data_IF_836076843357
#
_entry.id   IF_836076843357
#
_cell.length_a   1.000
_cell.length_b   1.000
_cell.length_c   1.000
_cell.angle_alpha   90.00
_cell.angle_beta   90.00
_cell.angle_gamma   90.00
#
_symmetry.space_group_name_H-M   'P 1'
#
loop_
_entity.id
_entity.type
_entity.pdbx_description
1 polymer ?
#
# COMPACT_ATOMS: atom_id res chain seq x y z
N UNK A 1 0.58 14.30 23.88
CA UNK A 1 -1.07 13.79 24.46
C UNK A 1 -1.10 12.84 23.01
N UNK A 2 -1.19 11.33 22.86
CA UNK A 2 -1.79 10.98 21.82
C UNK A 2 -2.91 10.72 22.09
N UNK A 3 -3.94 11.35 20.61
CA UNK A 3 -5.52 10.88 20.92
C UNK A 3 -5.65 10.05 20.05
N UNK A 4 -6.34 9.32 20.12
CA UNK A 4 -7.04 8.43 19.64
C UNK A 4 -8.00 8.42 19.37
N UNK A 5 -8.52 8.93 18.21
CA UNK A 5 -9.89 9.27 17.98
C UNK A 5 -11.04 8.47 18.58
N UNK A 6 -12.19 8.81 19.03
CA UNK A 6 -13.30 7.83 19.51
C UNK A 6 -13.88 7.23 18.25
N UNK A 7 -14.68 6.19 18.68
CA UNK A 7 -15.05 5.18 18.06
C UNK A 7 -16.19 5.95 16.94
N UNK A 8 -16.40 6.70 17.10
CA UNK A 8 -17.45 8.09 15.92
C UNK A 8 -16.63 8.53 15.07
N UNK A 9 -15.66 9.10 15.25
CA UNK A 9 -14.70 9.77 14.62
C UNK A 9 -13.70 9.04 13.45
N UNK A 10 -13.88 8.05 14.04
CA UNK A 10 -13.07 6.47 12.71
C UNK A 10 -14.19 6.30 11.63
N UNK A 11 -13.23 6.20 10.63
CA UNK A 11 -13.86 6.09 9.29
C UNK A 11 -14.36 4.95 9.19
N UNK A 12 -15.71 4.38 8.55
CA UNK A 12 -16.61 3.30 8.79
C UNK A 12 -15.76 2.21 8.44
N UNK A 13 -14.79 1.84 7.49
CA UNK A 13 -13.57 0.83 7.28
C UNK A 13 -12.77 0.64 8.37
N UNK A 14 -12.58 1.77 9.30
CA UNK A 14 -12.05 1.39 10.70
C UNK A 14 -12.59 1.12 11.85
N UNK A 15 -13.83 0.72 11.38
CA UNK A 15 -14.58 0.65 12.81
C UNK A 15 -15.08 -0.72 13.30
N UNK A 16 -15.19 -1.21 14.37
CA UNK A 16 -15.05 -2.76 14.83
C UNK A 16 -17.03 -2.82 14.10
N UNK A 17 -17.40 -3.96 13.54
CA UNK A 17 -18.74 -4.61 13.44
C UNK A 17 -19.80 -3.86 13.91
N UNK A 18 -19.47 -4.12 15.67
CA UNK A 18 -20.48 -3.57 16.43
C UNK A 18 -21.17 -1.99 16.10
N UNK A 19 -20.24 -0.94 15.54
CA UNK A 19 -19.94 0.33 15.18
C UNK A 19 -20.42 0.47 13.83
N UNK A 20 -21.14 -0.39 13.06
CA UNK A 20 -21.31 0.14 11.72
C UNK A 20 -20.02 0.24 10.51
N UNK A 21 -19.02 -0.63 11.02
CA UNK A 21 -17.94 -0.87 9.55
C UNK A 21 -18.70 -1.61 8.09
N UNK A 22 -18.14 -1.27 7.68
CA UNK A 22 -17.77 -1.47 5.92
C UNK A 22 -17.27 -2.87 6.15
N UNK A 23 -16.64 -3.69 6.73
CA UNK A 23 -15.61 -4.58 6.72
C UNK A 23 -14.07 -4.33 6.84
N UNK A 24 -12.91 -5.15 6.68
CA UNK A 24 -11.70 -4.56 6.66
C UNK A 24 -11.31 -4.06 4.91
N UNK A 25 -10.09 -2.73 5.36
CA UNK A 25 -10.16 -2.84 3.85
C UNK A 25 -9.70 -3.88 2.66
N UNK A 26 -9.90 -3.87 1.71
CA UNK A 26 -9.12 -4.79 0.99
C UNK A 26 -7.40 -4.93 0.95
N UNK A 27 -7.14 -5.54 1.15
CA UNK A 27 -5.46 -6.33 1.07
C UNK A 27 -5.22 -6.11 -0.26
N UNK A 28 -4.15 -5.74 -0.74
CA UNK A 28 -3.31 -6.16 -2.42
C UNK A 28 -2.38 -6.92 -2.02
N UNK A 29 -1.77 -7.68 -2.64
CA UNK A 29 -0.36 -8.23 -2.45
C UNK A 29 0.47 -8.28 -4.02
N UNK A 30 1.36 -7.96 -4.36
CA UNK A 30 1.84 -8.07 -5.60
C UNK A 30 3.27 -8.67 -5.11
N UNK A 31 3.57 -9.89 -6.08
CA UNK A 31 4.92 -10.78 -6.50
C UNK A 31 5.83 -9.70 -6.71
N UNK A 32 7.24 -9.89 -5.41
CA UNK A 32 8.53 -9.21 -5.62
C UNK A 32 9.17 -9.07 -6.71
N UNK A 33 8.62 -10.22 -7.97
CA UNK A 33 9.38 -10.38 -9.30
C UNK A 33 8.71 -9.40 -10.30
N UNK A 34 7.62 -8.87 -10.44
CA UNK A 34 6.96 -7.69 -10.93
C UNK A 34 7.53 -6.60 -10.65
N UNK A 35 8.42 -6.10 -9.38
CA UNK A 35 8.67 -5.16 -8.58
C UNK A 35 10.44 -4.71 -9.77
N UNK A 36 10.05 -4.46 -10.95
CA UNK A 36 11.70 -4.68 -11.81
C UNK A 36 11.44 -3.55 -12.82
N UNK A 37 12.89 -3.27 -13.46
CA UNK A 37 13.07 -2.26 -14.57
C UNK A 37 13.35 -1.24 -13.88
N UNK A 38 12.82 0.45 -13.68
CA UNK A 38 12.54 0.91 -13.17
C UNK A 38 12.43 1.47 -12.02
N UNK A 39 11.51 0.52 -11.24
CA UNK A 39 11.56 0.35 -9.89
C UNK A 39 12.37 -1.21 -9.35
N UNK A 40 12.19 -0.99 -7.73
CA UNK A 40 13.38 -1.92 -6.83
C UNK A 40 12.46 -2.17 -5.76
N UNK A 41 12.38 -3.26 -5.27
CA UNK A 41 11.76 -3.52 -3.92
C UNK A 41 13.31 -3.91 -2.99
N UNK A 42 12.89 -2.69 -2.04
CA UNK A 42 14.39 -2.51 -0.96
C UNK A 42 13.57 -2.87 0.36
N UNK A 43 14.01 -3.95 1.23
CA UNK A 43 13.70 -4.39 2.08
C UNK A 43 14.43 -3.64 3.33
N UNK A 44 13.86 -2.86 3.62
CA UNK A 44 14.53 -2.03 5.00
C UNK A 44 14.51 -2.91 6.48
N UNK A 45 13.63 -3.38 6.84
CA UNK A 45 12.77 -4.25 8.06
C UNK A 45 12.69 -5.91 7.65
N UNK A 46 12.19 -6.75 8.85
CA UNK A 46 12.33 -7.81 8.43
C UNK A 46 10.64 -7.98 7.78
N UNK A 47 9.98 -7.06 8.11
CA UNK A 47 8.40 -7.10 7.62
C UNK A 47 8.15 -5.64 6.52
N UNK A 48 8.76 -5.02 6.16
CA UNK A 48 8.37 -3.80 5.57
C UNK A 48 9.35 -3.39 4.36
N UNK A 49 8.93 -3.04 3.38
CA UNK A 49 9.58 -3.34 1.93
C UNK A 49 8.97 -2.09 1.49
N UNK A 50 10.28 -1.14 1.04
CA UNK A 50 9.95 0.03 0.10
C UNK A 50 10.24 -0.16 -1.11
N UNK A 51 9.57 0.33 -2.10
CA UNK A 51 9.13 0.39 -3.86
C UNK A 51 9.94 1.99 -4.35
N UNK A 52 11.18 1.39 -4.47
CA UNK A 52 11.98 3.08 -4.96
C UNK A 52 12.08 2.77 -6.41
N UNK A 53 12.49 3.74 -7.22
CA UNK A 53 13.37 4.22 -8.18
C UNK A 53 14.62 3.29 -8.54
N UNK A 54 14.64 2.41 -9.06
CA UNK A 54 16.06 2.10 -9.53
C UNK A 54 17.17 2.54 -9.81
N UNK A 55 17.43 3.61 -10.66
CA UNK A 55 18.24 4.92 -10.87
C UNK A 55 17.35 6.41 -10.57
N UNK A 56 18.18 7.14 -10.38
CA UNK A 56 17.63 8.71 -10.47
C UNK A 56 16.90 8.92 -11.74
N UNK A 57 15.52 9.34 -11.49
CA UNK A 57 14.76 10.04 -12.60
C UNK A 57 14.05 10.64 -12.04
N UNK A 58 13.23 11.13 -13.39
CA UNK A 58 12.16 12.25 -12.92
C UNK A 58 10.53 11.59 -11.99
N UNK A 59 10.44 12.41 -11.58
CA UNK A 59 8.79 12.19 -10.73
C UNK A 59 7.42 11.64 -11.49
N UNK A 60 7.68 11.90 -12.79
CA UNK A 60 6.53 11.82 -13.98
C UNK A 60 6.61 10.21 -14.12
N UNK A 61 7.71 10.31 -14.05
CA UNK A 61 8.62 8.51 -14.76
C UNK A 61 8.21 7.47 -13.44
N UNK A 62 8.95 8.02 -12.96
CA UNK A 62 8.33 7.27 -11.09
C UNK A 62 7.01 7.00 -11.06
N UNK A 63 6.08 7.91 -10.94
CA UNK A 63 4.86 7.40 -10.80
C UNK A 63 3.71 6.92 -12.44
N UNK A 64 4.11 6.91 -13.38
CA UNK A 64 4.21 5.86 -14.45
C UNK A 64 4.58 4.65 -14.28
N UNK A 65 5.74 4.63 -14.06
CA UNK A 65 6.38 3.13 -13.07
C UNK A 65 5.81 2.64 -12.24
N UNK A 66 5.44 3.03 -11.19
CA UNK A 66 3.95 2.73 -10.23
C UNK A 66 3.01 2.21 -10.78
N UNK A 67 2.15 3.04 -11.78
CA UNK A 67 1.01 2.83 -11.84
C UNK A 67 1.42 1.47 -13.50
N UNK A 68 2.20 1.38 -14.02
CA UNK A 68 2.40 0.27 -14.60
C UNK A 68 1.92 -1.20 -14.14
N UNK A 69 2.72 -1.28 -12.69
CA UNK A 69 2.15 -2.12 -11.76
C UNK A 69 0.93 -2.94 -11.46
N UNK A 70 -0.13 -1.47 -11.87
CA UNK A 70 -1.21 -1.66 -11.19
C UNK A 70 -2.15 -3.23 -11.77
N UNK A 71 -1.66 -3.69 -12.85
CA UNK A 71 -2.25 -4.85 -13.62
C UNK A 71 -1.62 -6.25 -12.50
N UNK A 72 -0.92 -6.14 -12.07
CA UNK A 72 0.25 -7.21 -11.08
C UNK A 72 -0.02 -7.37 -9.66
N UNK A 73 -1.29 -6.72 -9.43
CA UNK A 73 -1.65 -6.75 -8.03
C UNK A 73 -2.97 -6.97 -7.57
N UNK A 74 -2.90 -7.78 -7.26
CA UNK A 74 -3.88 -9.01 -6.60
C UNK A 74 -4.40 -8.58 -5.59
N UNK A 75 -6.04 -8.78 -5.25
CA UNK A 75 -6.70 -8.30 -3.92
C UNK A 75 -6.41 -9.69 -3.01
N UNK A 76 -6.23 -9.96 -1.82
CA UNK A 76 -6.19 -10.67 -0.92
C UNK A 76 -7.26 -10.48 -0.25
N UNK A 77 -8.23 -11.66 -0.07
CA UNK A 77 -9.15 -11.98 0.97
C UNK A 77 -8.82 -12.47 2.42
#
# INVERSE_FOLDING_TARGET
>A
MSVSLSIEGLPAFRKPFAFGSTGRDPLWQIDDSKITGDLEAVQDSPTHISILPSATMLLEKYEAALANTQSDWERVE
#
